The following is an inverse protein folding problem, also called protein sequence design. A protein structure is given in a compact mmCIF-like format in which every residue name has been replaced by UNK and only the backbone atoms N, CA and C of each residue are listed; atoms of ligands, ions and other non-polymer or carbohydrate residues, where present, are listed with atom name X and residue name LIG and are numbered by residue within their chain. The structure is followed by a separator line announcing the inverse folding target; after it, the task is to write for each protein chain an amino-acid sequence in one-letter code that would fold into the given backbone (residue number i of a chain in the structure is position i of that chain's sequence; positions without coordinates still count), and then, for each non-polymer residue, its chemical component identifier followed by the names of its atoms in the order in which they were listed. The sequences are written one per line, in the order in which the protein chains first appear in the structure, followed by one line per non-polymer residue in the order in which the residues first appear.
data_IF_453946386760
#
_entry.id   IF_453946386760
#
_cell.length_a   1.000
_cell.length_b   1.000
_cell.length_c   1.000
_cell.angle_alpha   90.00
_cell.angle_beta   90.00
_cell.angle_gamma   90.00
#
_symmetry.space_group_name_H-M   'P 1'
#
loop_
_entity.id
_entity.type
_entity.pdbx_description
1 polymer ?
#
# COMPACT_ATOMS: atom_id res chain seq x y z
N UNK A 1 -3.80 29.52 -1.02
CA UNK A 1 -3.05 29.64 0.30
C UNK A 1 -2.13 27.77 0.34
N UNK A 2 -1.42 28.07 0.83
CA UNK A 2 -0.33 26.93 0.42
C UNK A 2 -0.32 26.42 1.65
N UNK A 3 -0.84 25.55 1.79
CA UNK A 3 -0.30 24.08 3.43
C UNK A 3 0.49 23.16 3.03
N UNK A 4 1.52 22.87 4.37
CA UNK A 4 2.81 22.08 4.31
C UNK A 4 2.75 21.14 4.95
N UNK A 5 3.27 20.03 4.80
CA UNK A 5 3.03 18.86 6.16
C UNK A 5 4.51 18.35 5.95
N UNK A 6 5.52 17.56 7.17
CA UNK A 6 6.69 17.11 6.97
C UNK A 6 6.50 16.40 5.63
N UNK A 7 7.29 15.56 4.95
CA UNK A 7 7.16 14.60 3.92
C UNK A 7 7.40 13.18 4.01
N UNK A 8 6.25 12.09 4.43
CA UNK A 8 5.98 10.78 4.87
C UNK A 8 5.40 10.03 3.46
N UNK A 9 6.17 8.99 3.30
CA UNK A 9 5.87 8.50 1.82
C UNK A 9 6.09 6.76 2.43
N UNK A 10 4.81 6.11 1.88
CA UNK A 10 4.98 4.45 2.31
C UNK A 10 4.29 4.14 0.63
N UNK A 11 4.57 3.21 0.14
CA UNK A 11 4.51 2.50 -0.87
C UNK A 11 4.09 0.87 -0.81
N UNK A 12 3.21 0.18 -0.66
CA UNK A 12 2.41 -0.94 -0.41
C UNK A 12 2.84 -1.81 -1.97
N UNK A 13 3.42 -2.99 -2.40
CA UNK A 13 3.78 -3.60 -3.06
C UNK A 13 3.41 -5.32 -3.26
N UNK A 14 2.23 -5.55 -3.63
CA UNK A 14 1.50 -6.40 -3.84
C UNK A 14 1.24 -7.17 -5.52
N UNK A 15 1.27 -8.36 -5.67
CA UNK A 15 0.54 -9.18 -6.46
C UNK A 15 -1.33 -9.29 -6.62
N UNK A 16 -1.70 -9.18 -7.94
CA UNK A 16 -2.86 -9.64 -7.94
C UNK A 16 -3.77 -8.66 -8.55
N UNK A 17 -5.01 -9.06 -8.88
CA UNK A 17 -6.01 -8.09 -9.95
C UNK A 17 -6.04 -6.73 -8.97
N UNK A 18 -5.60 -5.74 -10.53
CA UNK A 18 -6.21 -4.09 -10.16
C UNK A 18 -7.84 -3.55 -10.01
N UNK A 19 -8.58 -3.97 -10.57
CA UNK A 19 -9.92 -3.99 -9.71
C UNK A 19 -10.03 -4.48 -8.79
N UNK A 20 -10.07 -5.58 -8.79
CA UNK A 20 -10.47 -6.00 -6.79
C UNK A 20 -9.47 -5.48 -5.77
N UNK A 21 -7.97 -4.71 -6.39
CA UNK A 21 -7.75 -3.90 -5.57
C UNK A 21 -7.71 -2.35 -5.47
N UNK A 22 -8.53 -2.21 -6.56
CA UNK A 22 -9.17 -0.68 -6.34
C UNK A 22 -10.35 -0.97 -5.55
N UNK A 23 -11.23 -1.80 -5.75
CA UNK A 23 -12.13 -2.33 -4.62
C UNK A 23 -11.73 -1.75 -3.07
N UNK A 24 -10.78 -2.76 -2.90
CA UNK A 24 -10.33 -2.86 -1.61
C UNK A 24 -9.62 -1.61 -0.85
N UNK A 25 -9.44 -0.94 -2.02
CA UNK A 25 -8.45 0.44 -1.57
C UNK A 25 -10.09 1.80 -1.10
N UNK A 26 -11.11 1.44 -1.79
CA UNK A 26 -12.17 2.06 -1.86
C UNK A 26 -13.22 2.23 -0.58
N UNK A 27 -13.34 0.61 -0.67
CA UNK A 27 -13.92 0.21 1.09
C UNK A 27 -12.77 0.54 2.38
N UNK A 28 -11.35 0.50 2.22
CA UNK A 28 -10.83 1.31 3.21
C UNK A 28 -10.85 2.54 3.05
N UNK A 29 -10.60 3.23 2.75
CA UNK A 29 -10.35 4.72 2.08
C UNK A 29 -11.67 5.07 3.18
N UNK A 30 -13.02 4.54 2.50
CA UNK A 30 -14.25 4.91 2.87
C UNK A 30 -14.49 4.79 4.55
N UNK A 31 -14.02 3.77 5.02
CA UNK A 31 -14.24 3.22 6.38
C UNK A 31 -13.86 4.40 7.49
N UNK A 32 -12.15 5.21 6.73
CA UNK A 32 -11.68 5.82 8.14
C UNK A 32 -11.12 7.16 7.17
N UNK A 33 -12.18 7.62 6.22
CA UNK A 33 -11.28 8.95 5.80
C UNK A 33 -9.83 9.00 5.31
N UNK A 34 -9.95 7.98 4.23
CA UNK A 34 -8.42 8.41 3.56
C UNK A 34 -8.37 8.19 2.54
N UNK A 35 -7.01 8.21 1.90
CA UNK A 35 -6.67 8.45 0.27
C UNK A 35 -5.37 7.64 -0.15
N UNK A 36 -5.60 7.28 -0.86
CA UNK A 36 -4.15 6.40 -1.43
C UNK A 36 -4.27 6.48 -3.16
N UNK A 37 -2.94 6.61 -3.59
CA UNK A 37 -2.78 6.14 -4.67
C UNK A 37 -2.59 4.91 -5.74
N UNK A 38 -3.28 4.25 -6.33
CA UNK A 38 -3.18 2.84 -6.70
C UNK A 38 -2.95 2.70 -8.55
N UNK A 39 -1.86 2.12 -8.88
CA UNK A 39 -1.20 2.16 -9.60
C UNK A 39 -0.96 0.49 -10.23
N UNK A 40 -1.74 0.27 -11.60
CA UNK A 40 -1.29 -1.04 -11.97
C UNK A 40 0.88 -1.44 -12.08
N UNK A 41 1.07 -2.50 -11.78
CA UNK A 41 2.45 -2.51 -12.31
C UNK A 41 2.60 -4.46 -12.21
N UNK A 42 3.33 -4.58 -13.45
CA UNK A 42 4.07 -5.93 -13.59
C UNK A 42 5.31 -5.94 -13.12
N UNK A 43 5.18 -7.37 -12.11
CA UNK A 43 6.53 -7.71 -11.74
C UNK A 43 7.16 -9.05 -12.96
N UNK A 44 8.36 -8.81 -12.83
CA UNK A 44 9.29 -9.52 -13.76
C UNK A 44 10.59 -9.82 -13.02
N UNK A 45 10.12 -11.64 -12.89
CA UNK A 45 11.68 -12.47 -12.48
C UNK A 45 12.00 -13.19 -12.88
N UNK A 46 12.76 -14.04 -12.71
CA UNK A 46 13.52 -14.76 -13.42
C UNK A 46 12.42 -16.18 -13.70
N UNK A 47 12.41 -16.64 -15.12
CA UNK A 47 11.49 -17.25 -15.62
C UNK A 47 10.12 -16.97 -16.29
N UNK A 48 9.81 -16.18 -15.43
CA UNK A 48 8.46 -15.49 -15.40
C UNK A 48 7.50 -13.87 -15.01
N UNK A 49 6.75 -13.67 -15.09
CA UNK A 49 5.75 -12.32 -14.46
C UNK A 49 4.41 -12.46 -13.83
N UNK A 50 4.13 -11.62 -13.26
CA UNK A 50 3.08 -11.62 -12.23
C UNK A 50 2.45 -9.64 -12.56
N UNK A 51 1.10 -9.49 -12.70
CA UNK A 51 0.18 -8.98 -12.40
C UNK A 51 0.04 -8.24 -10.83
N UNK A 52 0.25 -7.15 -10.86
CA UNK A 52 0.17 -6.41 -9.04
C UNK A 52 -0.51 -4.54 -9.24
N UNK A 53 -0.44 -4.22 -8.06
CA UNK A 53 -0.49 -3.17 -7.57
C UNK A 53 0.94 -2.55 -7.07
N UNK A 54 0.89 -1.46 -7.28
CA UNK A 54 1.22 -0.14 -6.19
C UNK A 54 0.49 0.78 -5.48
N UNK A 55 0.51 0.91 -4.31
CA UNK A 55 -0.35 1.45 -3.83
C UNK A 55 0.63 2.69 -3.21
N UNK A 56 0.22 3.72 -3.08
CA UNK A 56 0.93 5.20 -2.81
C UNK A 56 0.17 5.45 -1.29
N UNK A 57 0.89 6.01 -0.18
CA UNK A 57 0.24 6.81 0.56
C UNK A 57 1.49 7.90 1.18
N UNK A 58 0.41 9.16 1.26
CA UNK A 58 1.21 10.65 1.59
C UNK A 58 1.07 11.24 2.94
N UNK A 59 1.79 12.11 3.33
CA UNK A 59 1.39 13.03 4.30
C UNK A 59 0.53 13.71 3.65
N UNK A 60 -0.60 14.10 3.17
CA UNK A 60 -1.38 14.79 2.49
C UNK A 60 -1.70 15.81 4.02
N UNK A 61 -1.35 17.58 2.83
CA UNK A 61 -1.18 18.67 4.05
C UNK A 61 -2.15 19.25 4.17
N UNK A 62 -3.44 18.54 4.03
CA UNK A 62 -5.18 18.54 4.24
C UNK A 62 -5.49 17.91 5.29
N UNK A 63 -4.99 16.97 6.05
CA UNK A 63 -5.16 15.84 6.93
C UNK A 63 -3.62 15.51 7.55
N UNK A 64 -2.62 16.45 7.90
CA UNK A 64 -1.27 15.36 8.35
C UNK A 64 -1.87 14.95 9.49
N UNK A 65 -0.78 13.68 9.12
CA UNK A 65 -0.38 12.53 10.21
C UNK A 65 1.08 12.40 10.07
N UNK A 66 1.68 11.67 12.13
CA UNK A 66 2.71 11.31 11.90
C UNK A 66 2.71 9.89 11.24
N UNK A 67 4.40 10.41 11.57
CA UNK A 67 4.94 8.58 10.42
C UNK A 67 4.63 7.61 11.18
N UNK A 68 4.05 7.38 12.30
CA UNK A 68 3.86 5.89 12.71
C UNK A 68 2.15 5.67 12.59
N UNK A 69 1.17 7.04 12.78
CA UNK A 69 0.27 6.76 12.19
C UNK A 69 -0.07 5.96 10.96
N UNK A 70 0.90 6.52 9.89
CA UNK A 70 0.96 6.07 8.29
C UNK A 70 1.37 4.87 8.12
N UNK A 71 2.30 4.49 8.63
CA UNK A 71 2.92 3.18 8.73
C UNK A 71 1.73 2.22 9.39
N UNK A 72 1.32 2.36 10.62
CA UNK A 72 -0.09 1.33 10.46
C UNK A 72 -0.84 1.43 9.63
N UNK A 73 -1.45 2.67 9.14
CA UNK A 73 -2.17 2.63 8.11
C UNK A 73 -2.19 1.70 6.77
N UNK A 74 -0.60 1.97 6.38
CA UNK A 74 -0.34 1.40 5.52
C UNK A 74 -0.24 -0.35 5.81
N UNK A 75 0.45 -0.84 6.76
CA UNK A 75 0.39 -2.15 7.50
C UNK A 75 -1.20 -2.97 7.28
N UNK A 76 -2.30 -1.87 7.89
CA UNK A 76 -3.91 -2.12 8.14
C UNK A 76 -3.97 -2.31 6.16
N UNK A 77 -3.89 -1.70 5.32
CA UNK A 77 -4.29 -1.58 4.10
C UNK A 77 -3.46 -3.11 3.33
N UNK A 78 -2.18 -3.04 3.31
CA UNK A 78 -1.59 -4.38 3.03
C UNK A 78 -1.73 -5.54 3.25
N UNK A 79 -2.33 -5.58 4.76
CA UNK A 79 -2.59 -7.05 5.22
C UNK A 79 -4.57 -7.15 4.36
N UNK A 80 -5.42 -6.28 4.28
CA UNK A 80 -6.57 -6.27 3.94
C UNK A 80 -6.30 -6.66 2.15
N UNK A 81 -5.21 -5.45 1.29
CA UNK A 81 -4.95 -6.76 0.51
C UNK A 81 -4.74 -8.18 0.11
N UNK A 82 -3.76 -8.34 0.87
CA UNK A 82 -3.28 -9.58 0.99
C UNK A 82 -4.42 -10.49 1.36
N UNK A 83 -5.31 -10.33 1.85
CA UNK A 83 -6.92 -11.76 2.01
C UNK A 83 -7.41 -11.22 1.06
N UNK A 84 -7.84 -9.76 0.10
CA UNK A 84 -8.49 -9.59 -0.57
C UNK A 84 -8.42 -10.16 -2.45
N UNK A 85 -6.96 -10.48 -2.40
CA UNK A 85 -6.34 -10.70 -3.45
C UNK A 85 -5.82 -12.05 -3.31
N UNK A 86 -6.04 -12.41 -2.38
CA UNK A 86 -5.52 -13.95 -2.14
C UNK A 86 -4.12 -13.97 -2.65
N UNK A 87 -3.42 -12.76 -1.39
CA UNK A 87 -1.80 -13.33 -1.89
C UNK A 87 -1.40 -13.91 -0.59
N UNK A 88 -0.09 -14.15 -0.72
CA UNK A 88 0.47 -14.74 0.50
C UNK A 88 1.82 -13.79 1.42
N UNK A 89 2.12 -13.10 0.52
CA UNK A 89 3.02 -11.72 0.87
C UNK A 89 2.91 -10.47 0.57
N UNK A 90 3.26 -9.27 0.87
CA UNK A 90 3.46 -7.95 0.23
C UNK A 90 4.92 -7.43 0.73
N UNK A 91 4.89 -6.53 0.33
CA UNK A 91 5.69 -5.17 0.78
C UNK A 91 5.62 -3.91 1.17
N UNK A 92 6.35 -2.91 1.92
CA UNK A 92 5.99 -2.05 2.47
C UNK A 92 7.68 -1.29 2.12
N UNK A 93 7.27 -0.30 0.93
CA UNK A 93 8.58 0.57 1.30
C UNK A 93 8.24 1.96 2.17
N UNK A 94 8.79 2.21 3.10
CA UNK A 94 8.53 3.56 3.92
C UNK A 94 9.94 4.76 3.93
N UNK A 95 9.52 5.46 4.35
CA UNK A 95 11.20 6.34 4.63
C UNK A 95 12.52 6.06 4.55
N UNK A 96 12.66 4.86 6.09
CA UNK A 96 13.64 4.23 6.28
C UNK A 96 13.91 2.96 5.97
N UNK A 97 12.78 1.99 5.89
CA UNK A 97 13.22 0.57 5.26
C UNK A 97 12.29 0.23 4.41
N UNK A 98 11.97 -0.89 4.01
CA UNK A 98 11.67 -1.69 3.51
C UNK A 98 10.89 -3.07 4.23
N UNK A 99 10.02 -3.54 4.62
CA UNK A 99 9.42 -4.58 5.35
C UNK A 99 8.86 -5.45 4.17
N UNK A 100 9.08 -6.80 4.17
CA UNK A 100 8.31 -7.79 3.41
C UNK A 100 7.61 -8.40 4.50
N UNK A 101 6.54 -8.70 4.11
CA UNK A 101 5.06 -9.61 4.86
C UNK A 101 5.38 -11.15 3.99
N UNK A 102 4.92 -12.28 4.85
CA UNK A 102 4.90 -13.93 4.02
C UNK A 102 3.78 -14.65 4.80
N UNK A 103 2.94 -15.17 4.86
CA UNK A 103 2.55 -16.09 5.67
C UNK A 103 3.58 -17.48 5.59
N UNK A 104 4.19 -17.87 4.16
CA UNK A 104 5.14 -18.77 4.17
C UNK A 104 6.75 -18.52 4.86
N UNK A 105 7.00 -19.24 5.80
CA UNK A 105 8.57 -19.07 6.20
C UNK A 105 9.34 -18.58 5.26
N UNK A 106 10.66 -17.52 5.41
CA UNK A 106 11.41 -17.29 4.35
C UNK A 106 12.28 -18.45 3.66
#
# INVERSE_FOLDING_TARGET
MTTTAPTIRYDIFIAGDLARAKQTCRSFCFGIGFCVTVEPVTYIYTGAEEEGVRVGIINYPRFPADKETLHRRARELAHQLLHDLFQHSYSIVGPDETEWFSRRPA
#
